data_IF_477234983414
#
_entry.id   IF_477234983414
#
_cell.length_a   1.000
_cell.length_b   1.000
_cell.length_c   1.000
_cell.angle_alpha   90.00
_cell.angle_beta   90.00
_cell.angle_gamma   90.00
#
_symmetry.space_group_name_H-M   'P 1'
#
loop_
_entity.id
_entity.type
_entity.pdbx_description
1 polymer ?
#
# COMPACT_ATOMS: atom_id res chain seq x y z
N UNK A 1 -34.78 -4.92 25.52
CA UNK A 1 -34.66 -6.07 24.32
C UNK A 1 -33.86 -5.35 23.13
N UNK A 2 -34.86 -4.73 22.37
CA UNK A 2 -34.53 -4.61 20.84
C UNK A 2 -33.54 -2.83 20.99
N UNK A 3 -33.53 -2.37 22.10
CA UNK A 3 -32.88 -0.92 22.00
C UNK A 3 -31.07 -1.66 22.88
N UNK A 4 -31.25 -2.36 22.96
CA UNK A 4 -29.60 -2.80 23.23
C UNK A 4 -28.77 -3.03 22.09
N UNK A 5 -29.87 -4.50 21.41
CA UNK A 5 -29.52 -4.85 20.24
C UNK A 5 -28.54 -3.60 19.56
N UNK A 6 -29.62 -2.80 18.78
CA UNK A 6 -29.43 -1.46 17.91
C UNK A 6 -28.38 -0.76 18.39
N UNK A 7 -27.66 -0.61 19.74
CA UNK A 7 -26.51 0.24 20.44
C UNK A 7 -25.32 -0.89 20.11
N UNK A 8 -25.39 -2.38 20.25
CA UNK A 8 -24.48 -2.94 19.61
C UNK A 8 -24.27 -3.03 18.18
N UNK A 9 -25.15 -2.93 17.09
CA UNK A 9 -25.22 -2.72 15.71
C UNK A 9 -24.49 -1.54 15.38
N UNK A 10 -24.90 -0.28 15.77
CA UNK A 10 -24.12 1.02 16.10
C UNK A 10 -22.75 0.61 16.33
N UNK A 11 -21.96 0.41 17.25
CA UNK A 11 -21.15 0.36 17.68
C UNK A 11 -20.00 -0.56 16.63
N UNK A 12 -20.70 -2.04 16.34
CA UNK A 12 -19.79 -2.59 15.86
C UNK A 12 -20.00 -1.82 14.29
N UNK A 13 -20.68 -0.89 13.78
CA UNK A 13 -21.05 -0.45 12.40
C UNK A 13 -19.67 0.79 12.59
N UNK A 14 -19.76 1.38 13.28
CA UNK A 14 -18.88 2.56 13.37
C UNK A 14 -17.35 2.28 13.55
N UNK A 15 -17.31 1.05 14.29
CA UNK A 15 -15.86 0.07 14.31
C UNK A 15 -15.06 -0.24 12.79
N UNK A 16 -16.42 -0.58 12.28
CA UNK A 16 -15.83 -1.39 10.81
C UNK A 16 -15.93 -0.22 9.97
N UNK A 17 -16.62 0.74 9.93
CA UNK A 17 -16.36 2.47 9.17
C UNK A 17 -15.03 2.88 9.29
N UNK A 18 -15.11 2.66 11.00
CA UNK A 18 -13.36 3.31 11.13
C UNK A 18 -12.14 2.69 10.88
N UNK A 19 -11.86 1.35 10.56
CA UNK A 19 -11.31 0.81 10.30
C UNK A 19 -10.85 0.87 8.78
N UNK A 20 -11.84 1.05 7.87
CA UNK A 20 -11.89 1.44 6.81
C UNK A 20 -10.96 2.34 6.02
N UNK A 21 -11.67 3.75 6.73
CA UNK A 21 -10.66 4.63 6.65
C UNK A 21 -9.15 4.32 6.80
N UNK A 22 -8.65 3.91 8.27
CA UNK A 22 -7.41 3.79 8.33
C UNK A 22 -6.44 3.30 6.94
N UNK A 23 -7.24 2.02 6.45
CA UNK A 23 -6.45 1.63 5.17
C UNK A 23 -6.34 2.42 4.12
N UNK A 24 -7.45 3.25 3.75
CA UNK A 24 -7.54 4.52 2.83
C UNK A 24 -6.38 5.11 2.60
N UNK A 25 -5.39 5.35 3.45
CA UNK A 25 -3.84 6.41 3.68
C UNK A 25 -3.06 5.89 2.28
N UNK A 26 -3.40 5.89 0.95
CA UNK A 26 -2.74 6.05 -0.12
C UNK A 26 -1.36 7.49 0.20
N UNK A 27 -0.66 6.93 0.61
CA UNK A 27 0.72 8.14 1.07
C UNK A 27 0.82 8.16 -0.61
N UNK A 28 1.04 9.30 -1.33
CA UNK A 28 1.90 9.25 -2.37
C UNK A 28 3.35 9.71 -2.03
N UNK A 29 3.53 8.24 -2.10
CA UNK A 29 4.66 7.83 -1.50
C UNK A 29 6.15 8.32 -2.95
N UNK A 30 5.69 8.56 -3.85
CA UNK A 30 6.47 9.02 -5.35
C UNK A 30 5.77 10.54 -5.75
N UNK A 31 6.30 11.37 -5.85
CA UNK A 31 6.47 12.68 -6.17
C UNK A 31 7.13 13.16 -7.84
N UNK A 32 6.16 13.74 -8.01
CA UNK A 32 7.54 13.97 -9.46
C UNK A 32 8.41 15.36 -9.47
N UNK A 33 9.22 15.04 -10.02
CA UNK A 33 10.21 15.90 -10.32
C UNK A 33 11.58 15.48 -8.84
N UNK A 34 10.52 14.71 -7.72
CA UNK A 34 12.11 14.07 -6.67
C UNK A 34 12.40 12.69 -7.42
N UNK A 35 13.65 12.50 -6.53
CA UNK A 35 14.49 10.91 -6.41
C UNK A 35 13.70 10.13 -6.17
N UNK A 36 12.94 9.01 -7.30
CA UNK A 36 12.61 7.57 -7.51
C UNK A 36 13.85 7.08 -5.92
N UNK A 37 12.95 6.44 -4.92
CA UNK A 37 13.12 6.38 -3.51
C UNK A 37 14.71 4.93 -4.00
N UNK A 38 15.36 4.84 -3.11
CA UNK A 38 16.36 3.48 -3.22
C UNK A 38 16.02 2.44 -2.47
N UNK A 39 15.55 1.28 -3.45
CA UNK A 39 15.29 -0.18 -2.65
C UNK A 39 15.86 -1.10 -3.53
N UNK A 40 15.93 -1.79 -2.52
CA UNK A 40 16.01 -3.22 -2.50
C UNK A 40 15.02 -4.18 -2.75
N UNK A 41 15.00 -5.20 -3.86
CA UNK A 41 13.72 -5.97 -3.83
C UNK A 41 14.26 -7.44 -4.58
N UNK A 42 13.40 -8.62 -4.05
CA UNK A 42 14.41 -9.59 -4.39
C UNK A 42 13.63 -10.02 -6.05
N UNK A 43 14.74 -10.69 -6.87
CA UNK A 43 14.69 -10.44 -8.18
C UNK A 43 13.59 -11.70 -8.09
N UNK A 44 12.64 -11.52 -9.42
CA UNK A 44 11.45 -12.41 -9.66
C UNK A 44 12.04 -13.84 -10.20
N UNK A 45 13.38 -13.99 -10.62
CA UNK A 45 13.85 -15.52 -11.17
C UNK A 45 14.65 -16.23 -10.61
N UNK A 46 15.78 -15.77 -9.66
CA UNK A 46 16.61 -16.34 -8.62
C UNK A 46 16.54 -15.94 -7.14
N UNK A 47 15.27 -14.91 -7.03
CA UNK A 47 15.51 -14.15 -5.80
C UNK A 47 16.89 -13.65 -5.10
N UNK A 48 17.73 -13.75 -5.99
CA UNK A 48 18.34 -12.73 -5.75
C UNK A 48 18.38 -11.42 -5.38
N UNK A 49 18.66 -10.31 -4.40
CA UNK A 49 18.62 -9.18 -3.99
C UNK A 49 19.01 -7.87 -5.26
N UNK A 50 18.54 -7.21 -5.99
CA UNK A 50 18.98 -6.06 -6.68
C UNK A 50 18.02 -4.74 -6.70
N UNK A 51 18.81 -3.80 -7.11
CA UNK A 51 18.91 -2.48 -6.37
C UNK A 51 18.40 -1.48 -7.38
N UNK A 52 17.64 -1.30 -7.13
CA UNK A 52 16.98 -0.08 -8.25
C UNK A 52 17.37 1.13 -9.06
N UNK A 53 18.69 1.25 -8.51
CA UNK A 53 19.71 2.54 -8.65
C UNK A 53 20.70 1.81 -10.31
N UNK A 54 20.29 0.39 -9.84
CA UNK A 54 21.12 -0.01 -11.47
C UNK A 54 20.20 0.24 -12.70
N UNK A 55 19.26 0.96 -12.54
CA UNK A 55 18.40 1.43 -13.75
C UNK A 55 18.53 2.66 -13.98
N UNK A 56 19.30 3.36 -13.28
CA UNK A 56 19.65 4.30 -13.41
C UNK A 56 20.18 5.56 -14.65
N UNK A 57 19.95 6.48 -15.19
CA UNK A 57 20.74 6.78 -16.29
C UNK A 57 19.52 6.20 -17.86
N UNK A 58 18.41 5.58 -17.52
CA UNK A 58 17.54 5.05 -18.66
C UNK A 58 16.41 5.03 -18.32
N UNK A 59 15.62 5.58 -18.91
CA UNK A 59 14.10 5.93 -18.91
C UNK A 59 13.42 4.81 -18.84
N UNK A 60 12.68 4.49 -17.44
CA UNK A 60 12.61 3.05 -17.53
C UNK A 60 10.88 3.35 -16.77
N UNK A 61 9.77 2.53 -16.95
CA UNK A 61 8.27 1.94 -16.03
C UNK A 61 8.69 0.69 -15.39
N UNK A 62 8.46 1.50 -14.08
CA UNK A 62 8.50 0.64 -13.13
C UNK A 62 6.54 0.32 -12.57
N UNK A 63 6.47 -1.15 -12.55
CA UNK A 63 5.01 -1.56 -12.34
C UNK A 63 5.31 -2.30 -11.28
N UNK A 64 4.16 -2.29 -10.04
CA UNK A 64 3.66 -2.56 -8.63
C UNK A 64 2.74 -3.21 -9.09
N UNK A 65 2.49 -4.67 -8.99
CA UNK A 65 1.20 -5.69 -9.14
C UNK A 65 1.26 -6.46 -7.99
N UNK A 66 0.09 -6.86 -7.80
CA UNK A 66 0.14 -8.09 -6.59
C UNK A 66 -0.95 -9.02 -7.60
N UNK A 67 -0.65 -10.40 -6.91
CA UNK A 67 -1.46 -11.71 -7.86
C UNK A 67 -2.21 -11.94 -7.59
N UNK A 68 -3.12 -11.19 -6.05
CA UNK A 68 -3.98 -11.32 -5.53
C UNK A 68 -5.22 -10.40 -6.04
#
# INVERSE_FOLDING_TARGET
>A
MRKMQRRLWIGCLAWLLYASAMNAQSSSLIQEGETFPSLWFPSMTDGVPQHLEQWRGQKVVVHLFASW
#
